data_IF_143354012222
#
_entry.id   IF_143354012222
#
_cell.length_a   1.000
_cell.length_b   1.000
_cell.length_c   1.000
_cell.angle_alpha   90.00
_cell.angle_beta   90.00
_cell.angle_gamma   90.00
#
_symmetry.space_group_name_H-M   'P 1'
#
loop_
_entity.id
_entity.type
_entity.pdbx_description
1 polymer ?
#
# COMPACT_ATOMS: atom_id res chain seq x y z
N UNK A 1 -24.35 7.56 -2.47
CA UNK A 1 -23.28 8.62 -1.92
C UNK A 1 -22.13 7.91 -3.48
N UNK A 2 -22.50 9.28 -4.46
CA UNK A 2 -22.57 8.65 -5.64
C UNK A 2 -20.70 8.90 -6.11
N UNK A 3 -19.92 7.51 -6.74
CA UNK A 3 -18.74 7.35 -7.18
C UNK A 3 -18.81 8.41 -8.58
N UNK A 4 -17.87 9.34 -8.12
CA UNK A 4 -17.45 9.83 -8.99
C UNK A 4 -15.62 9.12 -10.08
N UNK A 5 -15.92 8.34 -10.88
CA UNK A 5 -15.53 7.66 -11.19
C UNK A 5 -14.47 9.04 -12.99
N UNK A 6 -13.31 9.35 -12.99
CA UNK A 6 -12.67 10.25 -13.68
C UNK A 6 -12.65 9.36 -15.00
N UNK A 7 -12.14 10.14 -16.10
CA UNK A 7 -12.21 10.15 -17.45
C UNK A 7 -11.75 8.83 -18.14
N UNK A 8 -11.13 7.92 -17.30
CA UNK A 8 -10.07 6.19 -17.58
C UNK A 8 -11.05 5.34 -16.48
N UNK A 9 -12.34 5.49 -15.92
CA UNK A 9 -12.64 4.49 -14.77
C UNK A 9 -11.70 4.63 -13.74
N UNK A 10 -10.93 5.08 -13.52
CA UNK A 10 -9.94 5.20 -12.27
C UNK A 10 -10.68 6.32 -10.72
N UNK A 11 -10.97 6.14 -10.11
CA UNK A 11 -11.41 6.80 -8.94
C UNK A 11 -10.57 8.46 -8.81
N UNK A 12 -11.38 9.34 -8.95
CA UNK A 12 -11.44 10.77 -8.21
C UNK A 12 -10.06 10.67 -7.15
N UNK A 13 -9.08 11.36 -7.13
CA UNK A 13 -8.14 11.33 -6.02
C UNK A 13 -8.78 12.04 -4.57
N UNK A 14 -8.96 10.95 -3.80
CA UNK A 14 -9.09 12.03 -2.34
C UNK A 14 -8.97 13.16 -2.24
N UNK A 15 -9.48 14.23 -1.54
CA UNK A 15 -9.15 15.80 -0.65
C UNK A 15 -7.99 15.88 -0.48
N UNK A 16 -6.72 16.44 -0.54
CA UNK A 16 -5.78 16.51 -0.15
C UNK A 16 -5.67 16.99 1.88
N UNK A 17 -7.11 16.59 2.81
CA UNK A 17 -6.61 17.10 3.88
C UNK A 17 -5.51 15.90 4.12
N UNK A 18 -5.76 16.22 5.91
CA UNK A 18 -4.62 15.72 6.72
C UNK A 18 -4.82 14.15 6.46
N UNK A 19 -3.74 13.38 5.40
CA UNK A 19 -4.25 11.55 5.59
C UNK A 19 -3.54 11.25 6.90
N UNK A 20 -4.08 10.72 7.73
CA UNK A 20 -3.24 10.02 8.97
C UNK A 20 -3.38 8.17 8.34
N UNK A 21 -2.06 8.22 7.65
CA UNK A 21 -1.62 6.86 6.85
C UNK A 21 -1.24 6.29 9.01
N UNK A 22 -1.88 4.65 8.66
CA UNK A 22 -1.41 3.99 9.87
C UNK A 22 -1.65 2.31 9.06
N UNK A 23 -0.93 1.65 9.99
CA UNK A 23 -0.30 -0.18 9.22
C UNK A 23 -1.24 -0.55 10.19
N UNK A 24 -1.54 -1.76 9.80
CA UNK A 24 -2.11 -3.26 10.34
C UNK A 24 -0.92 -3.84 11.10
N UNK A 25 -1.07 -4.41 12.28
CA UNK A 25 -0.30 -4.85 12.92
C UNK A 25 -0.69 -6.63 13.43
N UNK A 26 0.70 -7.37 13.54
CA UNK A 26 0.48 -8.54 14.13
C UNK A 26 -0.31 -8.53 15.30
N UNK A 27 -0.76 -9.70 14.99
CA UNK A 27 -1.90 -10.41 16.36
C UNK A 27 -0.17 -10.81 17.49
N UNK A 28 0.30 -10.74 17.56
CA UNK A 28 2.01 -11.33 18.15
C UNK A 28 2.70 -10.24 18.22
N UNK A 29 3.02 -9.23 19.70
CA UNK A 29 4.54 -8.97 19.71
C UNK A 29 5.91 -9.57 19.95
N UNK A 30 6.31 -8.65 19.18
CA UNK A 30 8.27 -9.70 19.94
C UNK A 30 8.18 -8.67 20.86
N UNK A 31 8.91 -9.30 22.09
CA UNK A 31 9.19 -8.30 23.35
C UNK A 31 8.67 -7.31 23.53
N UNK A 32 7.26 -7.57 23.46
CA UNK A 32 6.08 -6.49 23.65
C UNK A 32 6.08 -5.05 22.84
N UNK A 33 6.68 -5.30 21.54
CA UNK A 33 6.71 -4.17 20.60
C UNK A 33 5.64 -4.41 19.46
N UNK A 34 4.80 -3.46 19.02
CA UNK A 34 4.05 -3.70 17.75
C UNK A 34 4.79 -4.06 16.37
N UNK A 35 4.65 -4.85 16.35
CA UNK A 35 4.84 -5.43 14.99
C UNK A 35 4.06 -5.21 13.36
N UNK A 36 4.65 -4.30 12.56
CA UNK A 36 3.63 -3.87 11.64
C UNK A 36 3.54 -3.92 10.33
N UNK A 37 4.48 -5.37 10.21
CA UNK A 37 4.48 -6.01 8.75
C UNK A 37 5.25 -8.15 9.44
N UNK A 38 4.67 -8.59 8.27
CA UNK A 38 5.21 -9.71 8.59
C UNK A 38 6.52 -10.14 7.56
N UNK A 39 7.07 -11.46 7.53
CA UNK A 39 8.00 -12.13 6.44
C UNK A 39 8.00 -13.46 6.33
N UNK A 40 8.49 -13.61 5.29
CA UNK A 40 7.92 -15.16 4.90
C UNK A 40 9.48 -15.94 5.99
N UNK A 41 9.20 -17.17 6.42
CA UNK A 41 10.01 -18.01 7.48
C UNK A 41 10.73 -18.26 6.92
N UNK A 42 11.30 -18.76 5.89
CA UNK A 42 12.48 -19.52 5.48
C UNK A 42 13.07 -17.83 4.40
N UNK A 43 12.68 -16.74 4.37
CA UNK A 43 13.45 -15.65 3.37
C UNK A 43 12.96 -14.31 4.72
N UNK A 44 13.66 -14.05 5.41
CA UNK A 44 12.88 -12.30 6.19
C UNK A 44 13.22 -11.26 5.63
N UNK A 45 14.23 -11.45 4.67
CA UNK A 45 13.96 -10.42 3.93
C UNK A 45 13.02 -10.10 2.75
N UNK A 46 11.88 -11.00 2.75
CA UNK A 46 10.92 -11.25 1.90
C UNK A 46 9.85 -10.85 2.73
N UNK A 47 9.20 -9.60 2.64
CA UNK A 47 8.10 -8.95 3.87
C UNK A 47 7.10 -8.82 3.40
N UNK A 48 5.90 -8.72 4.04
CA UNK A 48 5.07 -8.03 3.77
C UNK A 48 4.39 -6.53 4.80
N UNK A 49 3.87 -5.50 4.22
CA UNK A 49 3.67 -4.51 5.16
C UNK A 49 2.24 -3.79 4.77
N UNK A 50 1.11 -3.70 5.29
CA UNK A 50 0.10 -2.97 4.64
C UNK A 50 -0.29 -1.50 5.59
N UNK A 51 -0.21 -0.65 4.61
CA UNK A 51 -0.28 0.33 5.19
C UNK A 51 -2.03 1.18 4.68
N UNK A 52 -2.57 1.85 5.44
CA UNK A 52 -3.59 2.35 5.15
C UNK A 52 -4.04 3.78 5.71
N UNK A 53 -5.05 4.40 4.58
CA UNK A 53 -5.85 5.69 5.43
C UNK A 53 -7.22 5.30 5.43
N UNK A 54 -7.82 6.36 5.46
CA UNK A 54 -9.77 6.10 5.45
C UNK A 54 -10.07 5.81 3.47
N UNK A 55 -8.91 6.06 2.49
CA UNK A 55 -10.02 6.00 1.17
C UNK A 55 -8.79 4.84 0.87
N UNK A 56 -7.46 4.54 1.10
CA UNK A 56 -6.36 3.65 0.30
C UNK A 56 -5.86 2.96 1.18
N UNK A 57 -5.07 1.48 0.81
CA UNK A 57 -4.81 0.44 1.00
C UNK A 57 -3.06 0.13 0.46
N UNK A 58 -2.38 0.38 0.91
CA UNK A 58 -0.86 0.53 0.43
C UNK A 58 -0.66 -1.22 0.49
N UNK A 59 0.13 -2.00 -0.47
CA UNK A 59 0.32 -3.48 0.08
C UNK A 59 1.61 -3.63 -0.01
N UNK A 60 2.45 -3.68 0.75
CA UNK A 60 4.37 -3.16 0.29
C UNK A 60 4.61 -4.76 0.38
N UNK A 61 5.24 -5.37 -0.51
CA UNK A 61 5.96 -6.21 -0.63
C UNK A 61 7.62 -5.81 -0.63
N UNK A 62 8.31 -6.70 -0.70
CA UNK A 62 9.88 -6.59 -0.48
C UNK A 62 10.66 -7.64 -0.52
N UNK A 63 11.57 -7.81 -1.76
CA UNK A 63 12.65 -8.80 -1.66
C UNK A 63 12.02 -10.23 -1.84
N UNK A 64 10.84 -10.28 -2.79
CA UNK A 64 9.87 -12.09 -2.88
C UNK A 64 11.16 -12.57 -3.63
N UNK A 65 11.68 -12.27 -5.23
CA UNK A 65 12.27 -12.87 -6.04
C UNK A 65 13.68 -12.07 -6.23
N UNK A 66 14.43 -11.19 -5.12
CA UNK A 66 15.16 -10.55 -5.05
C UNK A 66 15.08 -9.16 -4.87
N UNK A 67 16.07 -8.64 -4.50
CA UNK A 67 16.33 -6.64 -4.47
C UNK A 67 14.97 -5.84 -4.80
N UNK A 68 14.27 -5.25 -4.29
CA UNK A 68 13.49 -4.30 -4.66
C UNK A 68 12.34 -4.37 -3.60
N UNK A 69 11.68 -3.78 -4.16
CA UNK A 69 9.81 -3.45 -3.99
C UNK A 69 9.07 -3.51 -4.73
N UNK A 70 7.64 -4.04 -4.55
CA UNK A 70 6.28 -4.02 -5.06
C UNK A 70 5.16 -3.52 -4.18
N UNK A 71 4.87 -2.62 -4.71
CA UNK A 71 3.26 -1.87 -3.65
C UNK A 71 2.00 -1.93 -4.55
N UNK A 72 1.12 -3.13 -4.32
CA UNK A 72 -0.28 -2.57 -4.55
C UNK A 72 -0.86 -1.50 -4.15
N UNK A 73 -1.50 -0.55 -4.41
CA UNK A 73 -2.52 0.23 -3.73
C UNK A 73 -3.64 -0.56 -4.13
N UNK A 74 -4.98 -0.10 -3.43
CA UNK A 74 -6.37 0.24 -3.20
C UNK A 74 -7.12 0.94 -3.22
N UNK A 75 -8.09 1.63 -4.09
CA UNK A 75 -9.00 2.40 -3.49
C UNK A 75 -10.32 1.61 -2.79
N UNK A 76 -10.14 2.16 -1.70
CA UNK A 76 -11.46 1.00 -0.76
C UNK A 76 -12.55 1.25 -1.53
N UNK A 77 -13.18 2.31 -1.38
CA UNK A 77 -14.45 2.26 -2.09
C UNK A 77 -14.74 2.03 -3.33
N UNK A 78 -13.69 2.05 -4.22
CA UNK A 78 -14.25 1.79 -5.57
C UNK A 78 -13.69 -0.07 -5.97
N UNK A 79 -12.76 0.00 -4.97
CA UNK A 79 -11.59 -1.62 -5.18
C UNK A 79 -11.12 -1.73 -6.44
N UNK A 80 -10.75 -0.64 -7.22
CA UNK A 80 -9.78 -0.23 -8.33
C UNK A 80 -8.70 -0.49 -7.45
N UNK A 81 -7.37 -0.71 -7.96
CA UNK A 81 -6.09 -1.04 -7.59
C UNK A 81 -5.49 -0.96 -9.49
N UNK A 82 -3.59 -0.74 -8.33
CA UNK A 82 -2.85 -0.53 -9.03
C UNK A 82 -1.61 -0.96 -8.63
N UNK A 83 -0.56 -1.56 -9.44
CA UNK A 83 1.03 -2.21 -9.19
C UNK A 83 2.16 -1.28 -9.59
N UNK A 84 3.17 -0.96 -8.76
CA UNK A 84 4.49 -0.75 -9.37
C UNK A 84 5.37 -0.81 -8.49
N UNK A 85 6.70 -1.61 -9.05
CA UNK A 85 7.68 -1.71 -8.79
C UNK A 85 8.86 -0.69 -8.81
N UNK A 86 9.95 -1.21 -7.83
CA UNK A 86 10.81 -0.01 -7.89
C UNK A 86 12.18 -0.60 -6.86
N UNK A 87 13.15 0.04 -7.01
CA UNK A 87 14.10 -0.09 -5.81
C UNK A 87 14.01 0.14 -4.04
N UNK A 88 13.17 1.33 -3.89
CA UNK A 88 12.94 2.06 -2.54
C UNK A 88 11.44 1.73 -2.43
N UNK A 89 10.90 1.56 -1.31
CA UNK A 89 9.41 1.53 -0.99
C UNK A 89 8.89 2.54 -1.22
N UNK A 90 9.43 3.91 -0.41
CA UNK A 90 8.84 4.91 -1.38
C UNK A 90 8.71 5.49 -2.37
N UNK A 91 9.17 5.33 -3.87
CA UNK A 91 8.84 5.28 -5.03
C UNK A 91 7.84 4.46 -4.95
N UNK A 92 7.69 2.93 -5.03
CA UNK A 92 6.68 2.45 -5.27
C UNK A 92 5.23 2.45 -4.27
N UNK A 93 5.33 3.06 -3.17
CA UNK A 93 4.22 3.57 -2.42
C UNK A 93 4.13 4.54 -3.33
N UNK A 94 4.49 5.67 -3.69
CA UNK A 94 3.85 7.08 -4.43
C UNK A 94 3.54 6.72 -5.82
N UNK A 95 4.27 6.06 -6.46
CA UNK A 95 3.93 5.39 -7.96
C UNK A 95 2.85 4.77 -7.55
N UNK A 96 2.19 3.89 -6.92
CA UNK A 96 1.27 2.90 -7.02
C UNK A 96 0.20 3.61 -6.66
N UNK A 97 -0.02 4.77 -5.82
CA UNK A 97 -0.25 5.96 -5.26
C UNK A 97 -1.03 6.83 -6.39
N UNK A 98 0.08 6.89 -7.64
CA UNK A 98 -0.47 8.25 -8.22
C UNK A 98 -0.79 7.15 -9.41
N UNK A 99 -0.71 6.02 -9.35
CA UNK A 99 -1.12 5.48 -10.50
C UNK A 99 -2.34 5.19 -10.32
N UNK A 100 -3.06 4.16 -8.80
CA UNK A 100 -4.41 4.33 -8.60
C UNK A 100 -5.38 5.35 -9.09
N UNK A 101 -4.96 6.48 -8.98
CA UNK A 101 -6.18 7.73 -9.07
C UNK A 101 -5.98 8.57 -10.42
N UNK A 102 -5.07 8.24 -10.97
CA UNK A 102 -4.77 9.12 -12.07
C UNK A 102 -3.77 10.23 -11.81
N UNK A 103 -2.88 10.95 -12.78
CA UNK A 103 -2.61 11.65 -12.70
C UNK A 103 -3.29 12.58 -13.77
#
# INVERSE_FOLDING_TARGET
MSEQSGADGRPARPAAGRRRWTSFIAEDSIDGRVVRGLHEQANPRHRLRVEHDAHTLLIHLSDEDGGGWTTIAVDRGTRYWAVVQDSRQADTAQGAYDALYGQ
#
